data_IF_022503841888
#
_entry.id   IF_022503841888
#
_cell.length_a   1.000
_cell.length_b   1.000
_cell.length_c   1.000
_cell.angle_alpha   90.00
_cell.angle_beta   90.00
_cell.angle_gamma   90.00
#
_symmetry.space_group_name_H-M   'P 1'
#
loop_
_entity.id
_entity.type
_entity.pdbx_description
1 polymer ?
#
# COMPACT_ATOMS: atom_id res chain seq x y z
N UNK A 1 10.93 17.30 -7.48
CA UNK A 1 11.18 16.66 -6.58
C UNK A 1 11.86 14.75 -6.55
N UNK A 2 12.73 15.34 -5.50
CA UNK A 2 13.53 13.74 -5.76
C UNK A 2 13.49 12.91 -4.20
N UNK A 3 12.90 12.09 -4.71
CA UNK A 3 12.24 10.72 -3.70
C UNK A 3 12.82 10.87 -2.45
N UNK A 4 13.08 10.96 -1.56
CA UNK A 4 13.98 9.97 -0.23
C UNK A 4 14.20 8.96 -0.38
N UNK A 5 15.23 7.83 0.20
CA UNK A 5 15.31 6.38 0.50
C UNK A 5 14.11 6.25 0.63
N UNK A 6 13.92 6.05 1.92
CA UNK A 6 12.73 6.19 3.11
C UNK A 6 10.79 6.35 1.98
N UNK A 7 11.58 6.89 1.43
CA UNK A 7 9.76 7.62 0.75
C UNK A 7 10.30 6.51 -0.38
N UNK A 8 11.09 5.85 -1.38
CA UNK A 8 11.25 5.31 -2.30
C UNK A 8 10.94 3.57 -2.00
N UNK A 9 11.10 3.36 -0.55
CA UNK A 9 11.43 2.03 0.11
C UNK A 9 9.22 1.92 0.77
N UNK A 10 8.72 3.02 1.20
CA UNK A 10 7.64 3.30 0.84
C UNK A 10 6.54 3.04 -0.04
N UNK A 11 6.87 3.33 -0.99
CA UNK A 11 6.59 2.96 -2.32
C UNK A 11 6.45 1.74 -2.64
N UNK A 12 7.94 1.69 -2.65
CA UNK A 12 7.85 -0.38 -3.31
C UNK A 12 6.82 -1.13 -1.87
N UNK A 13 6.68 -0.67 -0.67
CA UNK A 13 5.80 -1.87 0.36
C UNK A 13 4.69 -1.24 -0.26
N UNK A 14 4.32 0.27 -0.86
CA UNK A 14 2.85 -0.20 -1.51
C UNK A 14 2.71 -0.92 -2.84
N UNK A 15 3.42 -1.20 -3.15
CA UNK A 15 3.54 -2.17 -4.85
C UNK A 15 3.53 -3.71 -4.16
N UNK A 16 4.25 -3.88 -3.22
CA UNK A 16 4.47 -5.47 -2.62
C UNK A 16 3.05 -5.43 -1.79
N UNK A 17 2.31 -4.59 -0.73
CA UNK A 17 0.86 -4.66 -0.71
C UNK A 17 -0.62 -4.79 -1.78
N UNK A 18 0.33 -3.98 -2.87
CA UNK A 18 -1.05 -4.17 -4.23
C UNK A 18 -1.16 -5.92 -3.95
N UNK A 19 0.16 -6.62 -4.51
CA UNK A 19 0.48 -7.58 -4.76
C UNK A 19 -0.20 -8.69 -4.22
N UNK A 20 0.03 -8.70 -2.82
CA UNK A 20 -0.48 -9.38 -1.69
C UNK A 20 -1.75 -9.29 -1.69
N UNK A 21 -2.77 -8.16 -2.04
CA UNK A 21 -3.73 -7.99 -1.80
C UNK A 21 -4.64 -8.86 -3.37
N UNK A 22 -3.54 -8.73 -4.19
CA UNK A 22 -4.15 -9.30 -5.45
C UNK A 22 -4.50 -10.91 -5.27
N UNK A 23 -3.45 -11.14 -5.28
CA UNK A 23 -3.04 -12.68 -4.24
C UNK A 23 -4.37 -13.40 -3.56
N UNK A 24 -4.44 -12.34 -2.70
CA UNK A 24 -5.32 -12.74 -1.40
C UNK A 24 -6.50 -13.23 -2.15
N UNK A 25 -7.05 -11.71 -2.71
CA UNK A 25 -8.15 -11.84 -3.37
C UNK A 25 -8.66 -12.94 -4.66
N UNK A 26 -7.54 -13.36 -5.28
CA UNK A 26 -7.77 -14.78 -6.03
C UNK A 26 -7.83 -15.96 -5.17
N UNK A 27 -7.04 -16.00 -4.04
CA UNK A 27 -7.66 -16.81 -3.21
C UNK A 27 -8.85 -17.08 -2.33
N UNK A 28 -9.75 -15.95 -2.57
CA UNK A 28 -10.84 -16.36 -2.14
C UNK A 28 -11.07 -15.51 -0.63
N UNK A 29 -9.59 -14.94 -0.36
CA UNK A 29 -10.12 -14.43 1.39
C UNK A 29 -10.31 -12.76 1.29
N UNK A 30 -10.47 -12.41 0.24
CA UNK A 30 -11.19 -10.92 -0.55
C UNK A 30 -11.94 -10.93 -1.50
N UNK A 31 -13.63 -10.83 -0.91
CA UNK A 31 -14.68 -10.32 -1.67
C UNK A 31 -14.54 -9.78 -2.47
N UNK A 32 -14.33 -9.62 -3.74
CA UNK A 32 -14.15 -8.34 -4.40
C UNK A 32 -15.48 -7.69 -4.84
N UNK A 33 -16.52 -7.88 -4.23
CA UNK A 33 -18.48 -7.36 -4.43
C UNK A 33 -18.21 -7.08 -2.74
N UNK A 34 -17.88 -6.98 -1.93
CA UNK A 34 -17.69 -6.88 -0.81
C UNK A 34 -17.90 -5.16 0.02
N UNK A 35 -18.74 -5.39 1.26
CA UNK A 35 -18.58 -4.15 1.51
C UNK A 35 -17.24 -3.61 1.69
N UNK A 36 -15.87 -4.14 1.63
CA UNK A 36 -14.98 -3.66 1.74
C UNK A 36 -13.93 -3.69 0.34
N UNK A 37 -14.10 -2.65 -0.98
CA UNK A 37 -13.49 -2.69 -2.16
C UNK A 37 -11.61 -3.48 -1.83
N UNK A 38 -11.34 -4.18 -2.62
CA UNK A 38 -9.84 -4.40 -2.47
C UNK A 38 -8.94 -3.12 -2.08
N UNK A 39 -9.00 -2.11 -2.94
CA UNK A 39 -8.14 -0.59 -3.10
C UNK A 39 -8.53 -0.05 -1.17
N UNK A 40 -9.10 -0.51 -0.76
CA UNK A 40 -9.64 -0.14 0.79
C UNK A 40 -8.25 -0.96 1.09
N UNK A 41 -8.31 -1.99 1.48
CA UNK A 41 -7.27 -3.00 1.84
C UNK A 41 -6.12 -2.76 1.40
N UNK A 42 -5.52 -1.84 0.38
CA UNK A 42 -3.94 -1.26 0.22
C UNK A 42 -4.31 -0.17 0.82
N UNK A 43 -5.33 0.62 0.84
CA UNK A 43 -5.22 1.99 2.15
C UNK A 43 -5.19 1.59 3.21
N UNK A 44 -5.81 0.87 3.96
CA UNK A 44 -5.49 0.55 5.23
C UNK A 44 -4.12 -0.01 5.33
N UNK A 45 -3.79 -0.64 4.58
CA UNK A 45 -2.53 -1.84 4.81
C UNK A 45 -1.50 -0.71 4.80
N UNK A 46 -1.19 0.49 3.79
CA UNK A 46 -0.46 1.22 4.14
C UNK A 46 -0.38 2.17 4.93
N UNK A 47 -1.72 2.76 5.51
CA UNK A 47 -1.55 3.43 6.86
C UNK A 47 -1.05 2.80 7.96
N UNK A 48 -1.70 1.21 8.02
CA UNK A 48 -0.59 0.19 9.21
C UNK A 48 0.74 0.68 9.08
N UNK A 49 1.21 0.14 7.55
CA UNK A 49 2.62 0.06 7.54
C UNK A 49 3.41 1.75 8.11
N UNK A 50 2.90 2.78 7.66
CA UNK A 50 3.56 3.47 8.18
C UNK A 50 3.10 3.95 10.09
N UNK A 51 1.98 3.39 10.65
CA UNK A 51 1.80 3.66 11.50
C UNK A 51 2.88 2.46 12.53
N UNK A 52 3.01 1.20 11.59
CA UNK A 52 4.09 0.07 12.48
C UNK A 52 5.70 0.63 12.25
N UNK A 53 5.92 1.34 11.31
CA UNK A 53 7.30 1.64 10.80
C UNK A 53 7.22 3.36 11.65
N UNK A 54 6.45 3.68 12.07
CA UNK A 54 6.59 5.70 12.93
C UNK A 54 6.61 4.91 13.90
N UNK A 55 5.82 3.83 14.68
CA UNK A 55 6.15 3.73 16.25
C UNK A 55 7.21 2.87 16.37
N UNK A 56 7.67 2.10 15.58
CA UNK A 56 9.86 1.42 15.82
C UNK A 56 10.09 2.13 15.65
N UNK A 57 10.50 3.67 14.57
CA UNK A 57 11.47 4.24 14.85
C UNK A 57 11.46 5.71 15.45
N UNK A 58 10.05 5.55 16.67
CA UNK A 58 9.52 6.91 17.56
C UNK A 58 9.28 7.84 17.66
N UNK A 59 8.75 8.00 15.69
CA UNK A 59 8.72 9.31 14.94
C UNK A 59 6.94 9.31 15.05
N UNK A 60 6.83 10.40 14.99
CA UNK A 60 5.34 10.55 14.42
C UNK A 60 4.36 10.15 13.22
N UNK A 61 3.51 9.28 13.09
CA UNK A 61 2.87 9.20 11.77
C UNK A 61 2.94 10.45 10.78
N UNK A 62 3.19 10.74 9.98
CA UNK A 62 3.22 12.01 9.25
C UNK A 62 4.26 12.93 8.68
N UNK A 63 5.64 12.30 9.63
CA UNK A 63 6.68 13.27 9.63
C UNK A 63 8.29 12.48 8.70
N UNK A 64 7.66 10.79 8.56
CA UNK A 64 8.44 9.90 7.81
C UNK A 64 8.46 9.56 6.08
N UNK A 65 7.60 9.80 5.90
CA UNK A 65 6.69 9.85 4.68
C UNK A 65 5.91 11.29 4.26
N UNK A 66 6.52 12.18 2.93
CA UNK A 66 5.50 13.50 2.66
C UNK A 66 4.26 12.84 1.64
N UNK A 67 3.49 13.68 2.15
CA UNK A 67 1.71 13.33 1.21
C UNK A 67 2.10 12.93 0.16
N UNK A 68 3.12 13.81 -0.75
CA UNK A 68 3.06 13.25 -2.31
C UNK A 68 3.63 11.69 -2.24
N UNK A 69 4.84 11.38 -1.15
CA UNK A 69 5.40 9.80 -1.64
C UNK A 69 3.95 8.67 -1.14
N UNK A 70 3.20 9.15 -0.04
CA UNK A 70 2.26 8.38 0.44
C UNK A 70 1.18 8.02 -0.63
N UNK A 71 1.02 9.16 -1.80
CA UNK A 71 -0.17 9.42 -2.67
C UNK A 71 0.59 8.41 -3.68
N UNK A 72 1.81 8.12 -3.88
CA UNK A 72 2.47 7.41 -5.09
C UNK A 72 2.04 6.65 -4.61
N UNK A 73 2.91 5.67 -3.29
CA UNK A 73 2.72 4.73 -2.63
C UNK A 73 1.12 3.85 -3.12
N UNK A 74 0.17 4.52 -2.65
CA UNK A 74 -1.18 3.99 -3.17
C UNK A 74 -1.34 3.77 -4.45
N UNK A 75 -1.11 4.98 -5.13
CA UNK A 75 -1.51 5.21 -6.61
C UNK A 75 -0.75 3.16 -7.33
N UNK A 76 0.38 3.63 -6.94
CA UNK A 76 1.45 2.32 -7.62
C UNK A 76 0.97 1.08 -6.86
N UNK A 77 0.23 0.84 -5.22
CA UNK A 77 -0.13 -0.56 -5.03
C UNK A 77 -1.28 -0.58 -5.69
N UNK A 78 -2.56 0.45 -5.54
CA UNK A 78 -3.31 0.45 -6.46
C UNK A 78 -3.17 -0.59 -8.15
N UNK A 79 -2.35 0.13 -8.91
CA UNK A 79 -1.95 -0.31 -10.03
C UNK A 79 -1.40 -1.51 -10.28
N UNK A 80 -0.26 -2.18 -9.18
CA UNK A 80 0.17 -3.09 -9.26
C UNK A 80 -1.12 -4.43 -8.50
N UNK A 81 -1.98 -3.75 -7.68
CA UNK A 81 -3.59 -5.04 -7.68
C UNK A 81 -4.55 -5.12 -8.95
N UNK A 82 -4.71 -4.17 -9.55
CA UNK A 82 -5.27 -4.24 -10.62
C UNK A 82 -4.67 -5.33 -11.93
N UNK A 83 -3.04 -4.83 -11.96
CA UNK A 83 -2.23 -5.49 -12.77
C UNK A 83 -2.49 -7.04 -12.28
N UNK A 84 -2.42 -7.39 -10.83
CA UNK A 84 -2.47 -8.68 -10.26
C UNK A 84 -3.78 -9.19 -10.87
N UNK A 85 -5.05 -8.79 -10.67
CA UNK A 85 -6.49 -8.81 -10.90
C UNK A 85 -6.07 -9.39 -12.34
N UNK A 86 -5.82 -8.39 -13.16
CA UNK A 86 -6.05 -9.31 -14.73
C UNK A 86 -5.12 -10.09 -14.95
N UNK A 87 -3.99 -10.62 -14.54
CA UNK A 87 -2.91 -11.59 -15.11
C UNK A 87 -2.82 -12.65 -14.49
N UNK A 88 -3.51 -12.96 -13.22
CA UNK A 88 -3.57 -13.80 -11.64
C UNK A 88 -4.55 -14.77 -11.98
#
# INVERSE_FOLDING_TARGET
MRLSRHELLFVALGAALGAIVAYAAEAGFVVRDGAFPPFVIVLLGLGLTELLIGYAVGRSPGTLVSMPARFLAFVVGVCVFLLGERYI
#
